data_IF_931066865184
#
_entry.id   IF_931066865184
#
_cell.length_a   1.000
_cell.length_b   1.000
_cell.length_c   1.000
_cell.angle_alpha   90.00
_cell.angle_beta   90.00
_cell.angle_gamma   90.00
#
_symmetry.space_group_name_H-M   'P 1'
#
loop_
_entity.id
_entity.type
_entity.pdbx_description
1 polymer ?
#
# COMPACT_ATOMS: atom_id res chain seq x y z
N UNK A 1 6.87 14.52 11.39
CA UNK A 1 6.30 14.33 10.50
C UNK A 1 6.09 13.10 9.96
N UNK A 2 5.13 12.62 8.73
CA UNK A 2 4.61 11.70 8.23
C UNK A 2 5.11 10.88 7.28
N UNK A 3 5.64 9.82 7.17
CA UNK A 3 6.07 8.65 5.93
C UNK A 3 4.72 8.80 4.72
N UNK A 4 5.31 9.01 3.38
CA UNK A 4 4.20 8.79 2.47
C UNK A 4 4.37 6.83 2.67
N UNK A 5 2.89 6.38 2.50
CA UNK A 5 2.97 5.17 2.40
C UNK A 5 2.03 4.39 1.09
N UNK A 6 2.57 3.45 0.56
CA UNK A 6 1.41 3.11 -0.61
C UNK A 6 1.06 1.40 -0.12
N UNK A 7 -0.50 1.52 -0.08
CA UNK A 7 -0.96 0.23 0.65
C UNK A 7 -1.83 -0.75 -0.67
N UNK A 8 -1.47 -1.70 -0.80
CA UNK A 8 -1.46 -2.80 -1.81
C UNK A 8 -2.41 -3.75 -0.85
N UNK A 9 -3.46 -4.18 -1.39
CA UNK A 9 -3.51 -5.71 -0.83
C UNK A 9 -3.24 -7.06 -1.40
N UNK A 10 -2.97 -7.87 -0.80
CA UNK A 10 -2.12 -9.48 -1.10
C UNK A 10 -3.19 -9.54 -2.78
N UNK A 11 -2.60 -10.48 -3.53
CA UNK A 11 -3.16 -10.53 -4.11
C UNK A 11 -4.32 -11.69 -4.62
N UNK A 12 -4.40 -12.51 -3.41
CA UNK A 12 -5.43 -13.27 -3.32
C UNK A 12 -6.95 -12.73 -2.66
N UNK A 13 -6.57 -11.81 -1.88
CA UNK A 13 -7.48 -10.73 -1.70
C UNK A 13 -8.33 -9.16 -2.86
N UNK A 14 -6.93 -9.17 -3.50
CA UNK A 14 -7.53 -8.62 -4.68
C UNK A 14 -8.53 -9.18 -5.78
N UNK A 15 -7.71 -10.42 -5.77
CA UNK A 15 -8.88 -11.38 -6.88
C UNK A 15 -9.97 -11.13 -6.56
N UNK A 16 -10.30 -11.49 -4.82
CA UNK A 16 -12.08 -11.80 -4.41
C UNK A 16 -12.59 -10.24 -4.77
N UNK A 17 -11.80 -9.06 -4.48
CA UNK A 17 -12.59 -7.94 -4.08
C UNK A 17 -12.60 -6.75 -5.51
N UNK A 18 -11.63 -7.22 -6.30
CA UNK A 18 -11.62 -5.67 -6.91
C UNK A 18 -12.67 -6.18 -8.21
N UNK A 19 -12.95 -4.97 -8.82
CA UNK A 19 -13.71 -5.05 -10.10
C UNK A 19 -12.91 -6.17 -10.72
N UNK A 20 -13.99 -6.76 -11.79
CA UNK A 20 -13.54 -7.89 -12.40
C UNK A 20 -12.81 -7.13 -13.69
N UNK A 21 -12.73 -6.09 -13.68
CA UNK A 21 -11.65 -5.48 -15.19
C UNK A 21 -10.11 -5.45 -14.34
N UNK A 22 -10.13 -5.33 -12.76
CA UNK A 22 -9.16 -5.27 -12.37
C UNK A 22 -7.94 -6.00 -11.99
N UNK A 23 -8.88 -7.41 -11.81
CA UNK A 23 -8.35 -8.36 -10.90
C UNK A 23 -7.34 -8.55 -11.61
N UNK A 24 -7.06 -8.83 -12.87
CA UNK A 24 -5.91 -9.58 -13.75
C UNK A 24 -4.73 -8.05 -13.28
N UNK A 25 -5.15 -6.82 -13.10
CA UNK A 25 -4.26 -5.95 -13.21
C UNK A 25 -3.15 -5.85 -12.38
N UNK A 26 -3.10 -6.72 -11.02
CA UNK A 26 -2.86 -6.81 -9.54
C UNK A 26 -1.12 -6.23 -9.88
N UNK A 27 -0.58 -7.85 -10.68
CA UNK A 27 0.85 -7.91 -10.75
C UNK A 27 1.59 -6.80 -11.51
N UNK A 28 0.97 -5.75 -12.56
CA UNK A 28 1.10 -4.16 -13.12
C UNK A 28 1.53 -3.27 -11.99
N UNK A 29 -0.14 -3.36 -11.17
CA UNK A 29 -0.31 -1.86 -10.51
C UNK A 29 0.68 -2.43 -9.14
N UNK A 30 1.48 -3.78 -8.38
CA UNK A 30 2.56 -3.97 -7.83
C UNK A 30 3.52 -3.54 -8.22
N UNK A 31 3.81 -3.61 -9.01
CA UNK A 31 5.20 -3.33 -9.73
C UNK A 31 5.19 -1.69 -10.09
N UNK A 32 4.25 -1.21 -10.53
CA UNK A 32 4.38 0.69 -10.14
C UNK A 32 3.92 1.21 -9.84
N UNK A 33 3.07 0.43 -8.36
CA UNK A 33 3.49 1.15 -7.17
C UNK A 33 4.97 1.19 -6.27
N UNK A 34 5.48 -0.20 -6.54
CA UNK A 34 6.74 -0.42 -5.84
C UNK A 34 8.02 0.71 -6.69
N UNK A 35 7.96 0.78 -8.06
CA UNK A 35 8.51 1.75 -8.59
C UNK A 35 8.48 3.52 -7.73
N UNK A 36 7.18 3.66 -7.93
CA UNK A 36 7.22 5.14 -7.52
C UNK A 36 6.84 5.18 -6.17
N UNK A 37 7.18 4.58 -5.62
CA UNK A 37 7.54 4.08 -3.85
C UNK A 37 8.82 4.29 -3.84
N UNK A 38 9.78 3.55 -4.68
CA UNK A 38 11.23 4.01 -4.21
C UNK A 38 11.94 5.31 -5.35
N UNK A 39 10.93 6.32 -5.96
CA UNK A 39 11.28 7.24 -6.45
C UNK A 39 11.29 8.10 -5.03
N UNK A 40 9.62 8.10 -4.82
CA UNK A 40 9.17 9.04 -3.98
C UNK A 40 9.97 9.38 -2.14
N UNK A 41 10.60 7.90 -2.10
CA UNK A 41 11.17 7.52 -1.15
C UNK A 41 10.13 7.41 -0.04
N UNK A 42 8.97 6.66 -0.60
CA UNK A 42 7.64 6.13 0.36
C UNK A 42 7.72 4.41 0.38
N UNK A 43 6.64 4.24 1.64
CA UNK A 43 6.95 2.79 2.11
C UNK A 43 6.10 2.06 1.28
N UNK A 44 6.42 0.92 0.56
CA UNK A 44 5.38 0.10 -0.42
C UNK A 44 4.85 -1.22 1.37
N UNK A 45 3.50 -0.98 1.05
CA UNK A 45 3.14 -1.89 2.18
C UNK A 45 2.11 -3.11 1.62
N UNK A 46 2.80 -4.42 1.51
CA UNK A 46 1.27 -5.03 1.14
C UNK A 46 0.21 -5.85 2.22
N UNK A 47 -1.03 -5.16 2.44
CA UNK A 47 -1.46 -4.88 3.72
C UNK A 47 -3.09 -5.64 3.65
N UNK A 48 -3.67 -7.05 4.34
CA UNK A 48 -4.64 -7.26 3.94
C UNK A 48 -5.63 -6.50 4.19
N UNK A 49 -5.78 -5.30 4.76
CA UNK A 49 -6.89 -4.64 6.07
C UNK A 49 -6.43 -3.05 5.77
N UNK A 50 -7.09 -2.22 5.18
CA UNK A 50 -6.91 -0.83 5.22
C UNK A 50 -6.62 -0.83 6.49
N UNK A 51 -5.53 -0.04 7.40
CA UNK A 51 -5.78 0.48 8.99
C UNK A 51 -4.88 1.50 9.03
N UNK A 52 -5.70 2.62 9.24
CA UNK A 52 -4.98 4.02 9.70
C UNK A 52 -4.68 4.30 10.99
N UNK A 53 -3.58 4.17 10.43
CA UNK A 53 -2.16 4.20 11.52
C UNK A 53 -2.24 6.07 12.26
N UNK A 54 -2.01 6.14 12.85
CA UNK A 54 -2.17 7.44 14.16
C UNK A 54 -0.84 7.04 14.42
N UNK A 55 0.13 8.50 13.91
CA UNK A 55 1.32 8.61 14.42
C UNK A 55 1.89 9.49 15.27
N UNK A 56 1.44 8.56 16.74
CA UNK A 56 1.51 9.96 18.04
C UNK A 56 2.87 10.42 18.05
N UNK A 57 2.87 11.93 18.31
CA UNK A 57 4.24 12.51 18.40
C UNK A 57 4.57 11.93 20.01
N UNK A 58 6.22 11.48 19.93
CA UNK A 58 6.84 11.00 20.97
C UNK A 58 6.59 11.76 22.04
N UNK A 59 6.16 11.60 23.36
CA UNK A 59 6.63 12.69 24.54
C UNK A 59 7.70 12.35 25.23
N UNK A 60 8.69 12.96 24.40
CA UNK A 60 9.91 12.93 25.53
C UNK A 60 9.26 13.75 27.45
N UNK A 61 9.96 12.97 28.03
CA UNK A 61 9.57 13.33 29.87
C UNK A 61 11.34 13.02 29.80
#
# INVERSE_FOLDING_TARGET
MGTLSAHLPPENTWRKEAPIWAQSLWAILRDELEEWCTENHAEFVLYEFAEVHFSTPIQDT
#
